data_IF_368824142988
#
_entry.id   IF_368824142988
#
_cell.length_a   1.000
_cell.length_b   1.000
_cell.length_c   1.000
_cell.angle_alpha   90.00
_cell.angle_beta   90.00
_cell.angle_gamma   90.00
#
_symmetry.space_group_name_H-M   'P 1'
#
loop_
_entity.id
_entity.type
_entity.pdbx_description
1 polymer ?
#
# COMPACT_ATOMS: atom_id res chain seq x y z
N UNK A 1 -8.68 2.93 15.26
CA UNK A 1 -7.40 2.18 15.28
C UNK A 1 -6.37 3.46 16.09
N UNK A 2 -5.77 3.27 16.79
CA UNK A 2 -4.52 4.36 16.84
C UNK A 2 -3.29 3.76 16.22
N UNK A 3 -2.48 4.50 15.38
CA UNK A 3 -1.28 4.22 14.50
C UNK A 3 -0.26 5.32 15.10
N UNK A 4 0.47 4.59 15.30
CA UNK A 4 2.07 5.22 15.65
C UNK A 4 3.00 5.19 14.61
N UNK A 5 3.14 6.63 13.96
CA UNK A 5 4.06 6.49 12.44
C UNK A 5 5.36 6.54 12.84
N UNK A 6 5.57 6.53 13.84
CA UNK A 6 7.30 6.55 14.01
C UNK A 6 7.49 5.11 14.02
N UNK A 7 6.96 4.02 14.77
CA UNK A 7 7.46 2.58 14.75
C UNK A 7 7.13 2.03 13.60
N UNK A 8 6.45 2.23 12.37
CA UNK A 8 6.18 1.62 11.28
C UNK A 8 7.25 1.70 10.54
N UNK A 9 7.33 0.57 9.75
CA UNK A 9 8.13 -0.09 8.97
C UNK A 9 7.97 0.47 7.41
N UNK A 10 8.85 1.30 6.91
CA UNK A 10 8.77 1.66 5.91
C UNK A 10 8.30 0.59 4.94
N UNK A 11 7.41 0.56 3.88
CA UNK A 11 7.58 -0.48 2.87
C UNK A 11 8.63 -0.93 1.78
N UNK A 12 9.05 -1.58 1.45
CA UNK A 12 9.88 -1.72 0.35
C UNK A 12 9.46 -2.46 -0.78
N UNK A 13 9.84 -1.35 -1.81
CA UNK A 13 9.87 -1.63 -2.87
C UNK A 13 10.83 -2.13 -3.85
N UNK A 14 11.21 -2.62 -4.89
CA UNK A 14 11.86 -2.56 -6.03
C UNK A 14 11.42 -1.75 -7.68
N UNK A 15 12.06 -1.43 -8.22
CA UNK A 15 11.53 -0.65 -9.34
C UNK A 15 10.80 -1.32 -10.30
N UNK A 16 11.42 -2.38 -10.18
CA UNK A 16 10.21 -3.67 -11.07
C UNK A 16 8.87 -3.58 -10.71
N UNK A 17 8.81 -3.44 -9.35
CA UNK A 17 7.73 -3.36 -8.55
C UNK A 17 6.52 -2.50 -8.97
N UNK A 18 7.62 -1.10 -8.64
CA UNK A 18 6.73 -0.03 -9.07
C UNK A 18 5.88 0.20 -10.80
N UNK A 19 7.15 -0.28 -11.45
CA UNK A 19 6.85 -1.20 -12.93
C UNK A 19 5.40 -1.46 -13.22
N UNK A 20 5.47 -2.64 -12.40
CA UNK A 20 4.08 -3.62 -12.16
C UNK A 20 2.61 -3.07 -11.41
N UNK A 21 2.81 -1.91 -10.75
CA UNK A 21 1.97 -1.24 -9.72
C UNK A 21 1.37 -0.35 -10.95
N UNK A 22 2.20 0.58 -11.74
CA UNK A 22 1.83 1.58 -12.55
C UNK A 22 0.47 0.76 -14.23
N UNK A 23 1.30 -0.58 -14.35
CA UNK A 23 0.54 -1.50 -15.15
C UNK A 23 -1.05 -2.16 -14.57
N UNK A 24 -1.07 -1.83 -13.17
CA UNK A 24 -2.11 -2.67 -12.66
C UNK A 24 -3.27 -0.96 -12.66
N UNK A 25 -2.42 0.27 -12.36
CA UNK A 25 -3.52 1.41 -11.90
C UNK A 25 -3.96 2.01 -13.00
N UNK A 26 -3.43 1.34 -14.59
CA UNK A 26 -3.54 2.16 -15.53
C UNK A 26 -3.04 3.49 -15.64
N UNK A 27 -1.83 3.75 -15.19
CA UNK A 27 -1.54 5.42 -14.73
C UNK A 27 -0.14 5.41 -15.00
N UNK A 28 1.04 5.55 -16.09
CA UNK A 28 2.27 5.49 -15.82
C UNK A 28 3.41 6.02 -14.33
N UNK A 29 3.65 6.04 -14.12
CA UNK A 29 4.71 6.37 -13.05
C UNK A 29 6.23 7.01 -13.91
N UNK A 30 6.16 8.13 -13.88
CA UNK A 30 7.81 8.48 -14.35
C UNK A 30 8.94 8.44 -13.42
N UNK A 31 9.96 8.47 -14.00
CA UNK A 31 11.20 8.11 -13.34
C UNK A 31 11.16 8.63 -11.86
N UNK A 32 10.80 9.87 -11.91
CA UNK A 32 11.17 10.87 -11.40
C UNK A 32 10.20 10.54 -9.77
N UNK A 33 9.01 10.08 -10.63
CA UNK A 33 7.78 9.79 -9.05
C UNK A 33 8.90 8.50 -8.15
N UNK A 34 8.84 7.11 -8.90
CA UNK A 34 9.97 6.35 -9.17
C UNK A 34 10.36 6.79 -8.37
N UNK A 35 11.67 7.25 -8.17
CA UNK A 35 13.00 8.16 -7.79
C UNK A 35 12.23 8.59 -6.09
N UNK A 36 11.53 9.48 -6.08
CA UNK A 36 10.93 9.65 -4.99
C UNK A 36 10.03 8.93 -3.96
N UNK A 37 9.13 7.81 -4.17
CA UNK A 37 8.81 6.81 -3.68
C UNK A 37 10.04 5.79 -2.96
N UNK A 38 11.46 5.59 -3.96
CA UNK A 38 12.42 5.09 -3.45
C UNK A 38 13.14 5.62 -2.19
N UNK A 39 13.19 7.18 -2.61
CA UNK A 39 14.42 7.58 -1.70
C UNK A 39 13.44 8.27 -0.39
N UNK A 40 12.28 8.60 -0.57
CA UNK A 40 11.29 8.66 0.70
C UNK A 40 10.69 8.12 2.01
N UNK A 41 11.59 7.80 2.73
CA UNK A 41 10.97 6.86 3.49
C UNK A 41 9.51 7.01 4.33
N UNK A 42 8.95 8.55 4.16
CA UNK A 42 7.88 8.70 4.76
C UNK A 42 6.46 8.61 3.72
N UNK A 43 7.01 8.52 2.32
CA UNK A 43 6.15 8.08 1.55
C UNK A 43 5.54 6.68 1.64
N UNK A 44 6.44 5.67 1.87
CA UNK A 44 6.53 4.29 1.98
C UNK A 44 6.08 3.93 3.12
N UNK A 45 6.29 4.44 4.35
CA UNK A 45 5.57 4.60 5.82
C UNK A 45 3.62 4.94 5.44
N UNK A 46 3.44 6.29 5.07
CA UNK A 46 1.76 6.19 4.65
C UNK A 46 1.44 4.74 3.41
N UNK A 47 1.94 4.47 2.56
CA UNK A 47 1.59 3.27 2.06
C UNK A 47 1.73 1.95 3.11
N UNK A 48 2.16 2.08 3.90
CA UNK A 48 2.57 0.95 4.95
C UNK A 48 1.13 0.84 5.90
N UNK A 49 0.76 2.35 6.51
CA UNK A 49 -0.47 2.51 6.98
C UNK A 49 -1.86 2.46 6.48
N UNK A 50 -1.94 2.60 5.22
CA UNK A 50 -2.94 2.66 4.22
C UNK A 50 -3.07 1.57 3.53
N UNK A 51 -2.27 0.62 3.84
CA UNK A 51 -2.67 -1.43 3.51
C UNK A 51 -3.06 -1.91 4.97
N UNK A 52 -2.46 -1.53 6.02
CA UNK A 52 -3.00 -1.81 7.63
C UNK A 52 -4.39 -1.19 7.64
N UNK A 53 -4.58 -0.23 7.44
CA UNK A 53 -5.80 0.27 7.32
C UNK A 53 -7.15 -0.29 6.52
N UNK A 54 -6.80 -0.80 5.05
CA UNK A 54 -7.65 -1.54 4.20
C UNK A 54 -7.68 -2.73 4.75
N UNK A 55 -6.54 -3.51 5.00
CA UNK A 55 -6.74 -5.02 5.78
C UNK A 55 -7.66 -4.73 7.08
N UNK A 56 -7.79 -3.78 7.79
CA UNK A 56 -8.73 -3.39 9.31
C UNK A 56 -10.09 -3.44 8.43
N UNK A 57 -10.18 -2.61 7.74
CA UNK A 57 -11.82 -2.58 7.03
C UNK A 57 -11.71 -3.74 6.13
N UNK A 58 -11.08 -4.46 6.07
CA UNK A 58 -11.85 -6.04 4.80
C UNK A 58 -12.20 -6.89 6.28
N UNK A 59 -11.16 -6.95 7.33
CA UNK A 59 -11.57 -7.36 7.85
C UNK A 59 -12.80 -7.33 9.25
N UNK A 60 -13.13 -6.10 8.87
CA UNK A 60 -14.22 -5.34 9.67
C UNK A 60 -15.44 -5.95 8.69
N UNK A 61 -15.44 -6.04 7.39
CA UNK A 61 -16.65 -6.64 6.47
C UNK A 61 -16.25 -8.24 6.99
N UNK A 62 -17.08 -8.93 7.68
CA UNK A 62 -17.06 -10.48 8.10
C UNK A 62 -16.63 -11.15 6.60
N UNK A 63 -15.25 -12.11 6.91
CA UNK A 63 -15.49 -12.96 5.62
C UNK A 63 -16.62 -13.91 5.43
N UNK A 64 -17.31 -14.21 6.31
CA UNK A 64 -18.62 -14.69 6.42
C UNK A 64 -19.84 -13.82 5.52
N UNK A 65 -19.45 -12.66 5.41
CA UNK A 65 -20.09 -11.80 3.91
C UNK A 65 -19.80 -12.32 2.85
N UNK A 66 -18.63 -12.78 2.42
CA UNK A 66 -18.00 -12.55 1.17
C UNK A 66 -18.09 -14.19 1.37
N UNK A 67 -18.06 -15.19 2.12
CA UNK A 67 -18.28 -16.39 1.82
C UNK A 67 -19.54 -16.99 1.30
N UNK A 68 -20.78 -16.84 1.84
CA UNK A 68 -22.11 -16.41 1.43
C UNK A 68 -22.98 -16.22 -0.15
N UNK A 69 -21.68 -15.65 -0.93
CA UNK A 69 -22.17 -15.58 -2.19
C UNK A 69 -21.90 -16.93 -3.31
N UNK A 70 -21.93 -18.27 -2.22
CA UNK A 70 -22.22 -19.08 -3.62
C UNK A 70 -24.01 -19.82 -3.68
#
# INVERSE_FOLDING_TARGET
>A
MVINYFTIKPLNFTESELDEYSKHIGFPLYNEDKEAILKYNGFRKALAIRKRLKLSSLENISLSDLLNKE
#
